data_IF_370322307189
#
_entry.id   IF_370322307189
#
_cell.length_a   1.000
_cell.length_b   1.000
_cell.length_c   1.000
_cell.angle_alpha   90.00
_cell.angle_beta   90.00
_cell.angle_gamma   90.00
#
_symmetry.space_group_name_H-M   'P 1'
#
loop_
_entity.id
_entity.type
_entity.pdbx_description
1 polymer ?
#
# COMPACT_ATOMS: atom_id res chain seq x y z
N UNK A 1 -6.71 -32.90 51.00
CA UNK A 1 -6.40 -31.15 50.26
C UNK A 1 -5.38 -31.41 49.19
N UNK A 2 -6.23 -31.43 47.98
CA UNK A 2 -5.16 -32.16 46.32
C UNK A 2 -4.26 -31.27 45.80
N UNK A 3 -3.19 -31.72 46.15
CA UNK A 3 -2.58 -30.86 44.76
C UNK A 3 -2.67 -30.91 43.43
N UNK A 4 -4.09 -30.87 42.88
CA UNK A 4 -4.28 -30.81 41.62
C UNK A 4 -4.42 -29.56 41.18
N UNK A 5 -5.01 -28.31 41.87
CA UNK A 5 -5.38 -27.51 41.88
C UNK A 5 -4.50 -26.42 41.35
N UNK A 6 -3.16 -26.70 41.79
CA UNK A 6 -2.15 -25.48 41.38
C UNK A 6 -1.40 -26.05 39.94
N UNK A 7 -1.18 -27.11 39.92
CA UNK A 7 -0.92 -27.16 38.10
C UNK A 7 -1.22 -26.49 37.17
N UNK A 8 -2.77 -26.02 37.70
CA UNK A 8 -3.17 -25.62 35.97
C UNK A 8 -3.23 -24.26 35.97
N UNK A 9 -2.96 -23.72 37.40
CA UNK A 9 -2.70 -22.09 36.84
C UNK A 9 -0.92 -21.98 36.43
N UNK A 10 -0.59 -22.75 36.29
CA UNK A 10 1.03 -22.55 35.63
C UNK A 10 1.27 -22.74 34.59
N UNK A 11 0.03 -23.63 34.34
CA UNK A 11 0.21 -23.61 31.99
C UNK A 11 -0.72 -22.70 31.67
N UNK A 12 -1.30 -21.35 32.65
CA UNK A 12 -2.28 -20.74 31.55
C UNK A 12 -1.40 -19.37 32.03
N UNK A 13 0.00 -19.28 32.41
CA UNK A 13 0.77 -18.16 32.13
C UNK A 13 1.35 -18.15 30.86
N UNK A 14 1.77 -19.20 30.38
CA UNK A 14 2.53 -19.69 28.79
C UNK A 14 2.47 -19.14 27.34
N UNK A 15 1.12 -18.99 27.69
CA UNK A 15 0.50 -18.21 26.35
C UNK A 15 0.18 -16.82 25.87
N UNK A 16 0.68 -15.79 26.77
CA UNK A 16 1.17 -14.83 26.17
C UNK A 16 2.56 -14.37 25.57
N UNK A 17 2.75 -15.06 24.47
CA UNK A 17 4.08 -14.27 23.40
C UNK A 17 3.40 -13.36 22.99
N UNK A 18 3.83 -11.96 24.43
CA UNK A 18 3.69 -11.13 23.55
C UNK A 18 4.49 -10.68 22.36
N UNK A 19 3.87 -11.11 21.26
CA UNK A 19 4.60 -10.42 20.39
C UNK A 19 4.94 -8.97 20.36
N UNK A 20 5.94 -8.76 20.65
CA UNK A 20 6.11 -7.09 21.01
C UNK A 20 6.79 -6.57 19.05
N UNK A 21 5.74 -6.30 18.33
CA UNK A 21 6.20 -6.04 16.93
C UNK A 21 7.05 -4.55 17.54
N UNK A 22 7.53 -4.09 16.79
CA UNK A 22 8.20 -2.51 17.23
C UNK A 22 7.47 -1.98 16.22
N UNK A 23 6.40 -1.74 16.61
CA UNK A 23 5.61 -0.32 16.07
C UNK A 23 6.31 1.09 16.19
N UNK A 24 6.35 1.12 15.03
CA UNK A 24 6.90 2.72 14.65
C UNK A 24 6.00 3.64 14.73
N UNK A 25 5.20 4.01 14.49
CA UNK A 25 3.82 4.67 14.48
C UNK A 25 2.19 3.78 14.69
N UNK A 26 1.96 4.53 15.36
CA UNK A 26 0.25 4.37 15.72
C UNK A 26 -0.71 5.70 15.34
N UNK A 27 -0.32 6.66 14.08
CA UNK A 27 -0.85 7.66 13.31
C UNK A 27 -0.80 8.85 13.98
N UNK A 28 0.45 9.57 14.62
CA UNK A 28 0.32 11.00 14.65
C UNK A 28 1.08 11.54 12.96
N UNK A 29 0.08 12.19 12.41
CA UNK A 29 1.10 12.45 11.22
C UNK A 29 1.88 13.99 11.62
N UNK A 30 1.93 14.17 12.60
CA UNK A 30 2.70 15.33 12.71
C UNK A 30 4.35 14.88 13.56
N UNK A 31 4.35 13.73 13.86
CA UNK A 31 5.52 13.12 14.41
C UNK A 31 6.20 12.05 12.92
N UNK A 32 5.19 11.56 12.58
CA UNK A 32 5.44 10.51 11.47
C UNK A 32 6.09 10.83 10.25
N UNK A 33 5.02 11.96 9.73
CA UNK A 33 5.70 12.81 8.06
C UNK A 33 5.62 13.98 8.67
N UNK A 34 6.21 14.67 7.13
CA UNK A 34 6.26 15.80 7.14
C UNK A 34 5.79 16.73 5.48
N UNK A 35 5.34 17.59 5.38
CA UNK A 35 4.57 18.13 3.98
C UNK A 35 5.28 18.15 3.06
N UNK A 36 5.61 17.12 1.74
CA UNK A 36 6.43 17.72 0.82
C UNK A 36 6.28 18.70 -0.53
N UNK A 37 5.03 19.02 -0.62
CA UNK A 37 4.76 20.28 -1.68
C UNK A 37 3.19 20.73 -0.71
N UNK A 38 3.02 22.04 -1.06
CA UNK A 38 2.10 22.92 -1.12
C UNK A 38 1.53 22.63 0.22
N UNK A 39 1.84 23.08 1.29
CA UNK A 39 1.58 23.05 2.55
C UNK A 39 0.35 23.67 2.61
N UNK A 40 -0.16 24.76 2.12
CA UNK A 40 -1.65 25.64 2.02
C UNK A 40 -2.62 24.35 1.81
N UNK A 41 -1.99 23.38 0.97
CA UNK A 41 -3.22 21.89 1.07
C UNK A 41 -2.93 21.22 1.52
N UNK A 42 -2.41 21.14 2.33
CA UNK A 42 -2.70 20.07 3.75
C UNK A 42 -3.27 20.60 4.80
N UNK A 43 -4.56 20.03 5.22
CA UNK A 43 -4.58 19.91 6.53
C UNK A 43 -4.32 18.85 7.17
N UNK A 44 -3.86 19.23 8.55
CA UNK A 44 -3.53 17.85 9.73
C UNK A 44 -4.21 18.37 10.95
N UNK A 45 -5.29 17.67 11.67
CA UNK A 45 -5.97 18.04 12.76
C UNK A 45 -5.40 17.76 14.02
N UNK A 46 -5.68 18.72 14.84
CA UNK A 46 -5.03 19.25 16.00
C UNK A 46 -4.29 18.52 16.65
N UNK A 47 -4.55 17.15 16.93
CA UNK A 47 -4.33 15.97 17.43
C UNK A 47 -2.99 15.38 16.59
N UNK A 48 -3.19 15.62 14.96
CA UNK A 48 -2.48 14.63 14.02
C UNK A 48 -2.62 13.66 13.90
N UNK A 49 -4.18 13.40 14.06
CA UNK A 49 -4.31 11.79 13.49
C UNK A 49 -5.28 11.70 12.41
N UNK A 50 -5.03 12.85 12.26
CA UNK A 50 -6.20 12.84 10.57
C UNK A 50 -5.54 13.98 9.77
N UNK A 51 -5.21 13.72 8.33
CA UNK A 51 -4.34 14.48 7.49
C UNK A 51 -5.40 14.83 6.44
N UNK A 52 -5.98 15.78 5.20
CA UNK A 52 -6.41 15.91 4.66
C UNK A 52 -5.40 16.68 2.73
N UNK A 53 -5.54 15.78 1.86
CA UNK A 53 -4.62 16.52 0.81
C UNK A 53 -5.40 17.13 0.01
N UNK A 54 -5.36 18.42 -0.45
CA UNK A 54 -6.14 18.97 -1.19
C UNK A 54 -5.81 19.14 -2.68
N UNK A 55 -6.31 19.45 -3.77
CA UNK A 55 -6.43 19.51 -5.14
C UNK A 55 -6.97 20.50 -5.68
N UNK A 56 -6.39 22.28 -6.65
CA UNK A 56 -7.29 22.59 -7.05
C UNK A 56 -6.38 22.72 -7.94
N UNK A 57 -6.88 23.81 -9.18
CA UNK A 57 -6.29 25.09 -9.97
C UNK A 57 -4.79 25.24 -9.88
N UNK A 58 -4.34 25.70 -8.52
CA UNK A 58 -3.24 26.30 -8.50
C UNK A 58 -2.13 25.13 -7.77
N UNK A 59 -2.66 24.36 -6.94
CA UNK A 59 -1.76 23.49 -6.71
C UNK A 59 -2.31 22.21 -6.45
N UNK A 60 -1.41 20.77 -6.76
CA UNK A 60 -1.85 19.27 -5.98
C UNK A 60 -1.04 19.94 -4.50
N UNK A 61 -0.96 18.50 -3.82
CA UNK A 61 -0.36 18.05 -2.42
C UNK A 61 0.24 16.76 -2.33
N UNK A 62 0.93 17.18 -1.43
CA UNK A 62 1.51 15.33 -0.67
C UNK A 62 2.36 15.35 0.37
N UNK A 63 2.88 14.64 1.19
CA UNK A 63 3.85 14.47 2.14
C UNK A 63 4.52 13.35 2.29
N UNK A 64 5.46 12.81 2.73
CA UNK A 64 6.46 11.93 2.98
C UNK A 64 6.79 11.95 4.33
N UNK A 65 6.81 10.48 4.82
CA UNK A 65 7.69 9.95 6.34
C UNK A 65 8.28 10.57 6.57
N UNK A 66 9.22 10.76 7.60
CA UNK A 66 10.39 11.35 8.61
C UNK A 66 11.47 10.07 8.16
N UNK A 67 11.37 9.06 8.10
CA UNK A 67 12.07 7.69 8.16
C UNK A 67 11.80 7.20 6.99
N UNK A 68 12.93 6.17 6.55
CA UNK A 68 12.81 5.28 5.41
C UNK A 68 13.04 3.73 6.36
N UNK A 69 12.41 3.00 5.18
CA UNK A 69 11.79 1.76 5.92
C UNK A 69 12.31 0.54 4.98
N UNK A 70 12.83 -0.88 5.44
CA UNK A 70 13.30 -1.70 4.84
C UNK A 70 12.51 -2.44 5.57
N UNK A 71 11.43 -3.41 4.74
CA UNK A 71 10.41 -4.21 4.91
C UNK A 71 9.30 -3.40 6.49
N UNK A 72 8.33 -4.21 6.01
CA UNK A 72 7.32 -4.01 6.80
C UNK A 72 5.47 -3.83 6.33
N UNK A 73 4.70 -3.85 7.47
CA UNK A 73 3.72 -3.72 7.19
C UNK A 73 3.37 -2.31 7.52
N UNK A 74 2.60 -1.18 6.11
CA UNK A 74 2.29 0.22 5.91
C UNK A 74 0.83 -0.02 5.70
N UNK A 75 0.27 0.52 7.16
CA UNK A 75 -1.17 0.63 6.87
C UNK A 75 -1.99 1.60 6.68
N UNK A 76 -2.55 2.41 5.68
CA UNK A 76 -3.30 3.76 5.74
C UNK A 76 -5.04 3.60 5.70
N UNK A 77 -5.55 4.47 6.41
CA UNK A 77 -7.32 4.27 6.14
C UNK A 77 -7.47 5.73 5.21
N UNK A 78 -8.21 5.45 4.12
CA UNK A 78 -8.38 6.55 3.35
C UNK A 78 -9.50 6.76 2.63
N UNK A 79 -10.04 7.93 2.47
CA UNK A 79 -11.01 7.90 2.04
C UNK A 79 -11.27 8.86 0.96
N UNK A 80 -11.80 8.83 -0.44
CA UNK A 80 -11.75 9.49 -1.47
C UNK A 80 -12.55 10.83 -1.80
N UNK A 81 -12.25 11.25 -2.81
CA UNK A 81 -13.10 12.23 -2.78
C UNK A 81 -14.64 11.90 -3.58
N UNK A 82 -15.32 12.55 -3.15
CA UNK A 82 -16.93 12.62 -3.02
C UNK A 82 -17.41 12.90 -4.86
N UNK A 83 -17.90 12.76 -5.25
CA UNK A 83 -18.79 13.10 -6.63
C UNK A 83 -17.96 13.42 -8.15
N UNK A 84 -18.00 14.29 -8.09
CA UNK A 84 -17.02 13.93 -9.77
C UNK A 84 -15.74 14.44 -9.47
N UNK A 85 -14.61 13.48 -9.78
CA UNK A 85 -13.31 13.17 -9.25
C UNK A 85 -12.53 12.96 -10.78
N UNK A 86 -13.23 12.98 -11.90
CA UNK A 86 -12.66 12.94 -13.15
C UNK A 86 -10.82 13.52 -13.31
N UNK A 87 -10.05 12.47 -13.63
CA UNK A 87 -8.75 13.52 -13.73
C UNK A 87 -7.70 12.90 -12.41
N UNK A 88 -8.41 13.13 -11.54
CA UNK A 88 -7.76 13.31 -10.26
C UNK A 88 -7.12 11.60 -9.86
N UNK A 89 -5.96 11.71 -9.49
CA UNK A 89 -5.27 10.72 -8.66
C UNK A 89 -4.79 10.86 -7.50
N UNK A 90 -5.01 9.82 -6.65
CA UNK A 90 -4.84 9.94 -5.09
C UNK A 90 -4.06 9.35 -5.40
N UNK A 91 -2.40 9.38 -4.45
CA UNK A 91 -1.70 7.84 -4.49
C UNK A 91 -1.09 7.77 -2.78
N UNK A 92 -1.29 6.57 -2.67
CA UNK A 92 -0.46 6.18 -1.53
C UNK A 92 0.49 5.18 -1.76
N UNK A 93 2.27 5.27 -1.38
CA UNK A 93 2.94 4.48 -2.03
C UNK A 93 4.11 4.11 -1.42
N UNK A 94 5.17 3.54 -1.38
CA UNK A 94 6.19 3.29 -0.74
C UNK A 94 7.46 3.85 -2.43
N UNK A 95 8.76 4.70 -1.75
CA UNK A 95 9.39 4.84 -2.89
C UNK A 95 10.74 4.93 -2.30
N UNK A 96 12.23 4.36 -3.12
CA UNK A 96 13.38 4.44 -2.61
C UNK A 96 14.08 5.87 -3.16
N UNK A 97 14.74 6.61 -2.62
CA UNK A 97 15.47 7.68 -3.45
C UNK A 97 16.61 7.83 -4.43
N UNK A 98 16.90 6.77 -5.06
CA UNK A 98 17.56 6.05 -5.82
C UNK A 98 17.55 6.42 -7.59
N UNK A 99 18.09 6.34 -8.21
CA UNK A 99 17.91 6.59 -9.96
C UNK A 99 16.99 5.06 -10.84
N UNK A 100 17.62 4.33 -9.95
CA UNK A 100 16.95 2.94 -10.29
C UNK A 100 16.02 2.44 -9.31
N UNK A 101 14.90 3.09 -8.82
CA UNK A 101 14.19 3.73 -7.55
C UNK A 101 12.85 1.88 -7.64
N UNK A 102 13.22 1.51 -6.74
CA UNK A 102 11.77 0.53 -5.90
C UNK A 102 10.78 1.12 -5.26
N UNK A 103 9.62 1.04 -5.99
CA UNK A 103 8.33 1.47 -5.63
C UNK A 103 7.25 0.71 -6.18
N UNK A 104 6.06 1.00 -4.47
CA UNK A 104 5.33 0.07 -4.49
C UNK A 104 3.46 1.00 -4.23
N UNK A 105 3.44 1.02 -5.41
CA UNK A 105 1.70 1.90 -5.42
C UNK A 105 0.44 1.44 -5.20
N UNK A 106 -0.43 2.15 -4.47
CA UNK A 106 -1.72 2.47 -4.65
C UNK A 106 -2.02 3.48 -5.26
N UNK A 107 -2.87 3.69 -6.75
CA UNK A 107 -3.30 4.88 -7.19
C UNK A 107 -4.93 4.69 -7.60
N UNK A 108 -5.36 5.82 -6.65
CA UNK A 108 -6.88 5.66 -7.15
C UNK A 108 -7.29 6.67 -7.97
N UNK A 109 -7.64 5.96 -8.81
CA UNK A 109 -8.00 6.81 -10.10
C UNK A 109 -9.54 7.47 -10.24
N UNK A 110 -9.57 8.75 -10.15
CA UNK A 110 -10.74 9.72 -10.10
C UNK A 110 -11.77 9.11 -11.48
N UNK A 111 -13.07 9.43 -11.21
CA UNK A 111 -14.02 9.25 -12.08
C UNK A 111 -15.00 10.35 -12.37
N UNK A 112 -15.69 10.23 -13.42
CA UNK A 112 -16.88 11.04 -13.54
C UNK A 112 -17.99 10.73 -12.34
N UNK A 113 -19.03 11.26 -11.66
CA UNK A 113 -20.24 11.15 -10.95
C UNK A 113 -20.96 9.97 -11.27
N UNK A 114 -21.30 9.33 -10.27
CA UNK A 114 -22.16 7.99 -10.32
C UNK A 114 -21.27 6.93 -10.89
N UNK A 115 -20.40 6.93 -11.80
CA UNK A 115 -19.10 6.14 -12.02
C UNK A 115 -18.53 5.39 -10.97
N UNK A 116 -17.76 4.03 -10.90
CA UNK A 116 -16.84 3.45 -9.55
C UNK A 116 -15.35 3.72 -10.25
N UNK A 117 -14.76 4.32 -9.20
CA UNK A 117 -13.54 4.61 -8.93
C UNK A 117 -12.66 3.51 -9.87
N UNK A 118 -11.43 3.26 -9.85
CA UNK A 118 -10.10 2.72 -10.28
C UNK A 118 -9.11 2.51 -9.39
N UNK A 119 -8.84 1.24 -8.51
CA UNK A 119 -7.94 1.19 -8.19
C UNK A 119 -6.54 0.74 -8.88
N UNK A 120 -5.51 1.23 -8.87
CA UNK A 120 -4.26 0.97 -9.28
C UNK A 120 -3.35 0.55 -8.72
N UNK A 121 -2.43 -0.92 -8.85
CA UNK A 121 -1.46 -1.19 -7.84
C UNK A 121 -0.17 -0.97 -9.56
N UNK A 122 0.63 -0.81 -8.91
CA UNK A 122 2.41 -1.32 -9.22
C UNK A 122 2.97 -1.50 -8.62
N UNK A 123 4.13 -2.34 -9.15
CA UNK A 123 5.33 -2.73 -8.38
C UNK A 123 6.63 -1.90 -9.61
N UNK A 124 7.72 -0.84 -9.11
CA UNK A 124 8.83 -0.70 -9.54
C UNK A 124 10.27 -1.20 -8.95
N UNK A 125 10.98 -2.00 -9.56
CA UNK A 125 12.05 -3.06 -8.92
C UNK A 125 13.42 -2.87 -10.10
N UNK A 126 14.02 -1.80 -9.19
CA UNK A 126 15.44 -1.78 -10.00
C UNK A 126 15.19 -0.85 -10.99
N UNK A 127 14.30 -0.29 -10.84
CA UNK A 127 14.22 0.53 -11.80
C UNK A 127 13.17 0.04 -13.35
N UNK A 128 12.54 -1.00 -12.96
CA UNK A 128 12.17 -1.67 -13.74
C UNK A 128 10.09 -1.69 -13.53
N UNK A 129 9.93 -0.76 -14.46
CA UNK A 129 8.53 -0.27 -14.04
C UNK A 129 7.42 -1.45 -14.97
N UNK A 130 6.13 -1.09 -15.51
CA UNK A 130 5.14 -1.87 -16.03
C UNK A 130 4.29 -2.80 -15.47
N UNK A 131 4.18 -2.90 -14.05
CA UNK A 131 3.26 -3.95 -13.54
C UNK A 131 2.01 -3.30 -12.95
N UNK A 132 1.43 -2.88 -13.50
CA UNK A 132 0.02 -2.04 -13.20
C UNK A 132 -1.12 -3.32 -13.25
N UNK A 133 -1.90 -3.47 -12.11
CA UNK A 133 -2.81 -4.27 -12.06
C UNK A 133 -4.44 -3.43 -11.50
N UNK A 134 -5.34 -3.05 -12.18
CA UNK A 134 -6.69 -2.18 -11.54
C UNK A 134 -7.56 -3.00 -11.62
N UNK A 135 -8.17 -2.50 -10.16
CA UNK A 135 -9.59 -3.21 -9.71
C UNK A 135 -10.42 -2.10 -9.52
N UNK A 136 -11.59 -2.49 -9.95
CA UNK A 136 -13.07 -1.82 -9.10
C UNK A 136 -12.99 -2.30 -7.44
N UNK A 137 -13.35 -1.49 -6.72
CA UNK A 137 -13.77 -1.78 -5.61
C UNK A 137 -15.23 -2.10 -5.02
N UNK A 138 -15.38 -3.59 -4.22
CA UNK A 138 -16.95 -3.76 -3.79
C UNK A 138 -17.76 -2.82 -2.81
N UNK A 139 -17.09 -1.54 -2.76
CA UNK A 139 -17.66 -0.75 -2.03
C UNK A 139 -17.31 0.53 -2.78
N UNK A 140 -18.11 1.35 -2.29
CA UNK A 140 -17.73 3.14 -2.70
C UNK A 140 -17.10 3.87 -1.33
N UNK A 141 -15.89 3.77 -2.29
CA UNK A 141 -14.52 4.40 -1.55
C UNK A 141 -14.69 5.70 -1.06
N UNK A 142 -15.55 6.64 -1.41
CA UNK A 142 -15.75 8.06 -0.87
C UNK A 142 -16.45 8.16 0.29
N UNK A 143 -17.61 7.06 0.32
CA UNK A 143 -18.92 7.54 1.66
C UNK A 143 -17.40 6.79 3.06
N UNK A 144 -16.77 5.70 3.21
CA UNK A 144 -16.48 5.53 4.71
C UNK A 144 -14.62 5.44 4.16
N UNK A 145 -14.07 5.77 5.39
CA UNK A 145 -12.58 5.56 5.73
C UNK A 145 -12.49 3.61 5.50
N UNK A 146 -11.79 3.39 4.46
CA UNK A 146 -10.78 1.83 4.28
C UNK A 146 -9.31 1.72 4.45
N UNK A 147 -9.11 0.78 4.47
CA UNK A 147 -7.40 0.39 5.11
C UNK A 147 -6.61 0.05 3.94
N UNK A 148 -6.22 1.04 3.25
CA UNK A 148 -5.08 0.26 2.47
C UNK A 148 -3.69 -0.22 3.19
N UNK A 149 -3.20 -1.49 2.55
CA UNK A 149 -2.17 -1.77 3.25
C UNK A 149 -1.12 -2.36 2.36
N UNK A 150 0.13 -2.44 2.30
CA UNK A 150 1.00 -2.78 2.14
C UNK A 150 2.07 -3.72 2.88
N UNK A 151 1.82 -5.06 2.65
CA UNK A 151 2.77 -5.67 3.75
C UNK A 151 4.25 -6.19 2.35
N UNK A 152 5.43 -6.05 3.15
CA UNK A 152 6.12 -6.33 2.23
C UNK A 152 7.44 -6.66 3.10
N UNK A 153 8.05 -7.89 2.18
CA UNK A 153 9.05 -8.47 3.13
C UNK A 153 10.02 -9.29 2.67
N UNK A 154 10.65 -10.44 3.00
CA UNK A 154 11.42 -10.82 2.25
C UNK A 154 10.94 -11.81 1.51
N UNK A 155 9.88 -12.40 1.11
CA UNK A 155 9.21 -13.26 0.58
C UNK A 155 7.64 -12.99 -0.84
N UNK A 156 7.71 -11.64 -0.25
CA UNK A 156 6.20 -11.33 -1.16
C UNK A 156 6.08 -9.72 -0.51
N UNK A 157 5.72 -8.90 -1.50
CA UNK A 157 4.64 -7.51 -1.70
C UNK A 157 3.34 -8.25 -1.55
N UNK A 158 2.53 -8.14 -0.71
CA UNK A 158 0.88 -7.96 -0.31
C UNK A 158 0.22 -6.60 -0.22
N UNK A 159 -0.42 -6.50 -1.33
CA UNK A 159 -1.56 -5.30 -1.63
C UNK A 159 -3.10 -5.76 -0.69
N UNK A 160 -3.23 -4.88 -0.18
CA UNK A 160 -4.83 -5.52 1.08
C UNK A 160 -5.44 -4.02 0.41
N UNK A 161 -6.99 -4.40 1.05
CA UNK A 161 -7.69 -3.67 0.96
C UNK A 161 -8.66 -4.32 2.14
N UNK A 162 -8.38 -3.73 3.24
CA UNK A 162 -9.54 -4.19 4.87
C UNK A 162 -9.27 -5.62 4.53
N UNK A 163 -8.09 -5.77 4.74
CA UNK A 163 -7.16 -7.29 5.08
C UNK A 163 -7.55 -7.98 3.85
N UNK A 164 -8.38 -7.36 3.01
CA UNK A 164 -8.00 -8.74 1.43
C UNK A 164 -7.36 -8.19 0.85
N UNK A 165 -6.45 -9.37 0.29
CA UNK A 165 -5.15 -9.38 -0.62
C UNK A 165 -5.82 -9.51 -1.82
N UNK A 166 -5.65 -8.18 -2.39
CA UNK A 166 -5.89 -7.70 -3.69
C UNK A 166 -4.60 -8.46 -4.94
N UNK A 167 -3.71 -7.66 -4.00
CA UNK A 167 -2.29 -8.44 -5.58
C UNK A 167 -1.34 -8.70 -4.43
N UNK A 168 -0.83 -10.15 -5.28
CA UNK A 168 1.06 -10.55 -4.43
C UNK A 168 1.85 -10.52 -5.52
N UNK A 169 2.89 -9.84 -4.68
CA UNK A 169 4.04 -9.82 -5.87
C UNK A 169 5.21 -10.40 -5.30
N UNK A 170 5.71 -11.62 -5.75
CA UNK A 170 6.43 -12.89 -5.23
C UNK A 170 8.27 -12.35 -5.75
N UNK A 171 8.83 -12.95 -4.53
CA UNK A 171 10.28 -12.35 -4.54
C UNK A 171 10.55 -13.80 -5.31
N UNK A 172 11.16 -13.73 -6.76
CA UNK A 172 11.85 -14.91 -7.45
C UNK A 172 13.13 -14.08 -8.11
N UNK A 173 13.61 -13.42 -7.36
CA UNK A 173 15.00 -12.70 -7.87
C UNK A 173 16.11 -14.10 -7.68
N UNK A 174 15.44 -15.46 -6.96
CA UNK A 174 16.32 -16.61 -7.81
C UNK A 174 16.37 -17.03 -9.38
N UNK A 175 15.29 -16.60 -9.80
CA UNK A 175 15.14 -16.78 -10.88
C UNK A 175 14.88 -15.00 -11.69
N UNK A 176 15.84 -14.53 -11.53
CA UNK A 176 16.27 -13.15 -12.15
C UNK A 176 15.00 -12.40 -12.43
N UNK A 177 13.72 -12.08 -11.03
CA UNK A 177 13.03 -11.59 -11.21
C UNK A 177 13.43 -10.36 -10.23
N UNK A 178 13.52 -8.85 -11.09
CA UNK A 178 13.28 -7.59 -10.23
C UNK A 178 12.74 -7.95 -8.80
N UNK A 179 13.10 -7.80 -7.68
CA UNK A 179 12.38 -7.59 -6.49
C UNK A 179 12.88 -6.39 -5.07
N UNK A 180 12.61 -5.32 -4.65
CA UNK A 180 12.53 -4.85 -3.47
C UNK A 180 13.29 -5.11 -2.50
N UNK A 181 14.70 -5.36 -2.38
CA UNK A 181 15.07 -6.06 -1.42
C UNK A 181 16.42 -5.31 -0.86
N UNK A 182 17.19 -4.28 -1.13
CA UNK A 182 17.76 -3.55 -0.58
C UNK A 182 17.87 -1.82 -0.42
N UNK A 183 16.73 -1.15 -1.00
CA UNK A 183 16.29 0.26 -1.10
C UNK A 183 15.42 0.50 0.02
N UNK A 184 16.05 1.06 1.26
CA UNK A 184 14.87 1.69 1.86
C UNK A 184 14.40 2.22 1.39
N UNK A 185 12.82 2.64 1.50
CA UNK A 185 11.84 3.41 0.54
C UNK A 185 11.48 4.19 2.23
N UNK A 186 11.06 5.43 1.17
CA UNK A 186 9.60 5.85 2.24
C UNK A 186 8.32 5.82 1.83
N UNK A 187 7.68 6.06 3.22
CA UNK A 187 5.76 5.79 2.50
C UNK A 187 4.99 7.24 2.25
N UNK A 188 4.65 7.72 1.07
CA UNK A 188 4.10 8.78 0.53
C UNK A 188 2.98 8.86 0.43
N UNK A 189 2.10 9.96 0.71
CA UNK A 189 0.94 10.06 -0.34
C UNK A 189 1.27 11.64 -0.96
N UNK A 190 0.29 11.16 -2.34
CA UNK A 190 0.01 12.76 -2.98
C UNK A 190 -0.97 12.86 -3.55
N UNK A 191 -1.53 14.70 -3.67
CA UNK A 191 -2.62 14.32 -4.80
C UNK A 191 -2.51 15.08 -5.92
N UNK A 192 -2.97 14.36 -7.19
CA UNK A 192 -2.64 15.36 -8.23
C UNK A 192 -3.31 15.20 -9.58
N UNK A 193 -3.39 16.14 -10.13
CA UNK A 193 -3.89 16.07 -11.94
C UNK A 193 -3.68 15.31 -13.01
N UNK A 194 -3.56 13.53 -13.01
CA UNK A 194 -3.95 12.81 -14.02
C UNK A 194 -4.37 13.04 -15.49
N UNK A 195 -4.71 14.08 -15.75
CA UNK A 195 -6.35 14.18 -16.65
C UNK A 195 -5.47 13.73 -17.90
N UNK A 196 -4.18 13.36 -17.99
CA UNK A 196 -3.87 12.95 -19.62
C UNK A 196 -3.82 11.02 -19.52
N UNK A 197 -4.59 10.80 -18.53
CA UNK A 197 -4.91 8.80 -18.55
C UNK A 197 -5.28 8.51 -17.69
N UNK A 198 -5.64 8.94 -16.19
CA UNK A 198 -6.03 8.66 -15.07
C UNK A 198 -7.98 8.23 -15.31
N UNK A 199 -8.63 9.11 -15.48
CA UNK A 199 -9.99 8.89 -16.43
C UNK A 199 -9.88 8.47 -17.64
N UNK A 200 -10.48 6.99 -17.83
CA UNK A 200 -11.24 6.73 -18.85
C UNK A 200 -9.79 6.48 -20.22
N UNK A 201 -9.13 6.33 -19.79
CA UNK A 201 -7.47 6.25 -20.55
C UNK A 201 -7.42 7.53 -20.86
N UNK A 202 -7.43 9.01 -19.98
CA UNK A 202 -7.39 10.31 -20.71
C UNK A 202 -8.42 11.26 -21.41
N UNK A 203 -9.70 10.81 -21.28
CA UNK A 203 -10.78 10.98 -22.37
C UNK A 203 -11.84 11.77 -21.59
N UNK A 204 -12.00 11.27 -20.31
CA UNK A 204 -12.72 12.14 -19.19
C UNK A 204 -11.69 13.08 -18.49
N UNK A 205 -11.51 14.43 -18.66
CA UNK A 205 -11.00 15.83 -18.05
C UNK A 205 -11.18 16.07 -16.66
N UNK A 206 -10.30 16.12 -15.99
CA UNK A 206 -10.67 17.31 -14.72
C UNK A 206 -11.73 18.26 -15.18
N UNK A 207 -12.11 18.79 -14.16
CA UNK A 207 -13.53 19.73 -13.68
C UNK A 207 -13.74 20.54 -12.69
N UNK A 208 -12.24 21.37 -13.22
CA UNK A 208 -11.88 22.81 -11.90
C UNK A 208 -12.87 22.91 -11.81
N UNK A 209 -14.26 23.71 -11.71
CA UNK A 209 -15.63 24.00 -11.35
C UNK A 209 -15.87 23.11 -10.20
N UNK A 210 -15.54 21.96 -9.78
CA UNK A 210 -15.53 20.98 -9.09
C UNK A 210 -14.57 21.04 -7.46
N UNK A 211 -13.59 21.48 -8.19
CA UNK A 211 -12.75 22.07 -7.48
C UNK A 211 -13.19 22.67 -5.75
N UNK A 212 -12.09 22.74 -4.90
CA UNK A 212 -11.30 21.77 -4.36
C UNK A 212 -12.11 20.40 -4.10
N UNK A 213 -10.86 19.59 -4.79
CA UNK A 213 -10.85 18.22 -4.70
C UNK A 213 -10.32 17.83 -3.27
N UNK A 214 -10.90 17.15 -2.44
CA UNK A 214 -10.36 16.36 -1.02
C UNK A 214 -10.35 15.26 -0.89
N UNK A 215 -9.11 14.45 -0.42
CA UNK A 215 -8.92 13.29 -0.02
C UNK A 215 -8.73 13.12 1.16
N UNK A 216 -8.93 12.25 2.11
CA UNK A 216 -8.68 11.89 3.88
C UNK A 216 -8.14 10.84 4.18
N UNK A 217 -6.75 10.80 5.20
CA UNK A 217 -5.90 9.93 5.37
C UNK A 217 -6.23 10.18 7.21
N UNK A 218 -6.26 9.00 7.54
CA UNK A 218 -6.32 8.56 9.48
C UNK A 218 -5.71 7.47 9.86
N UNK A 219 -5.83 7.82 10.73
CA UNK A 219 -5.32 5.95 11.39
C UNK A 219 -4.37 4.92 11.42
N UNK A 220 -2.70 5.95 10.66
CA UNK A 220 -1.74 4.88 9.63
C UNK A 220 -1.31 4.49 10.85
N UNK A 221 -0.80 3.20 10.75
CA UNK A 221 0.17 2.33 11.42
C UNK A 221 1.39 1.96 10.46
N UNK A 222 2.75 2.11 10.74
CA UNK A 222 3.53 1.95 10.17
C UNK A 222 4.10 0.82 10.97
N UNK A 223 4.17 -0.84 11.07
CA UNK A 223 5.02 -1.77 11.82
C UNK A 223 5.92 -1.91 10.71
N UNK A 224 6.87 -1.46 10.57
CA UNK A 224 8.32 -1.32 9.85
C UNK A 224 9.82 -1.27 10.53
N UNK A 225 10.62 -2.06 9.82
CA UNK A 225 11.75 -1.77 10.09
C UNK A 225 12.37 -0.30 9.68
N UNK A 226 12.77 0.66 10.46
CA UNK A 226 13.60 1.88 10.19
C UNK A 226 15.09 1.50 10.00
N UNK A 227 15.33 2.02 8.30
CA UNK A 227 16.66 1.49 8.09
C UNK A 227 17.51 3.08 8.46
N UNK A 228 19.00 1.98 9.65
CA UNK A 228 19.55 2.71 10.04
C UNK A 228 20.96 2.60 9.66
N UNK A 229 21.57 2.19 8.16
CA UNK A 229 22.40 1.87 7.67
C UNK A 229 22.95 0.42 7.68
N UNK A 230 22.37 -0.28 8.54
CA UNK A 230 22.58 -1.41 7.75
C UNK A 230 21.74 -2.77 7.90
N UNK A 231 21.35 -3.57 6.71
CA UNK A 231 20.67 -4.55 6.47
C UNK A 231 20.05 -5.30 7.54
N UNK A 232 21.28 -6.25 7.65
CA UNK A 232 21.25 -7.03 8.70
C UNK A 232 20.04 -6.65 9.75
N UNK A 233 19.32 -6.11 10.28
CA UNK A 233 18.45 -5.30 11.29
C UNK A 233 17.43 -5.27 11.06
N UNK A 234 17.25 -5.53 9.92
CA UNK A 234 15.95 -5.52 9.15
C UNK A 234 14.98 -7.24 8.43
N UNK A 235 16.45 -7.69 7.97
CA UNK A 235 16.19 -9.07 7.20
C UNK A 235 15.93 -10.05 8.58
N UNK A 236 16.44 -9.85 9.78
CA UNK A 236 16.91 -10.66 10.57
C UNK A 236 15.55 -11.36 11.18
N UNK A 237 14.28 -12.38 10.86
CA UNK A 237 13.37 -12.95 11.33
C UNK A 237 13.27 -13.28 13.07
N UNK A 238 12.99 -11.79 13.59
CA UNK A 238 12.74 -11.84 15.35
C UNK A 238 11.38 -11.50 15.24
N UNK A 239 10.97 -11.38 16.53
CA UNK A 239 9.45 -10.82 17.09
C UNK A 239 9.57 -9.14 16.66
N UNK A 240 10.52 -8.91 16.44
CA UNK A 240 10.59 -7.07 15.92
C UNK A 240 10.61 -7.19 14.47
N UNK A 241 10.79 -8.28 13.69
CA UNK A 241 10.69 -8.24 12.35
C UNK A 241 9.29 -9.48 11.81
N UNK A 242 8.11 -9.61 12.52
CA UNK A 242 7.31 -10.59 12.74
C UNK A 242 7.42 -11.07 10.89
N UNK A 243 6.96 -10.30 10.37
CA UNK A 243 6.72 -10.24 8.72
C UNK A 243 7.77 -11.36 7.71
N UNK A 244 8.89 -11.40 8.56
CA UNK A 244 10.13 -12.00 7.64
C UNK A 244 9.64 -13.72 8.63
N UNK A 245 9.16 -13.65 9.46
CA UNK A 245 8.63 -15.48 9.99
C UNK A 245 7.83 -15.92 8.83
N UNK A 246 8.96 -17.35 8.90
CA UNK A 246 7.84 -18.14 7.86
C UNK A 246 6.42 -18.46 7.37
N UNK A 247 5.80 -17.89 8.49
CA UNK A 247 3.88 -17.81 8.85
C UNK A 247 3.71 -16.98 7.53
N UNK A 248 4.67 -16.01 7.66
CA UNK A 248 3.88 -14.61 6.51
C UNK A 248 4.73 -14.97 5.34
N UNK A 249 5.21 -15.97 4.65
CA UNK A 249 5.83 -16.40 3.93
C UNK A 249 5.15 -16.41 2.27
N UNK A 250 4.33 -16.72 2.68
CA UNK A 250 2.97 -17.07 1.54
C UNK A 250 1.31 -16.15 2.13
N UNK A 251 0.40 -16.55 0.87
CA UNK A 251 -0.70 -16.43 1.74
C UNK A 251 -1.24 -17.52 2.26
N UNK A 252 -2.10 -16.89 3.73
CA UNK A 252 -2.61 -18.44 4.30
C UNK A 252 -4.02 -19.13 3.27
N UNK A 253 -4.76 -20.08 3.28
CA UNK A 253 -5.68 -20.30 2.74
C UNK A 253 -6.79 -19.48 2.84
N UNK A 254 -6.94 -19.13 3.50
CA UNK A 254 -8.24 -18.23 3.56
C UNK A 254 -8.15 -16.58 2.55
N UNK A 255 -6.61 -16.38 3.05
CA UNK A 255 -6.36 -14.96 1.94
C UNK A 255 -6.46 -15.67 0.67
N UNK A 256 -5.69 -16.93 0.33
CA UNK A 256 -6.37 -17.56 -1.09
C UNK A 256 -7.49 -17.23 -1.61
N UNK A 257 -8.54 -17.90 -1.30
CA UNK A 257 -10.20 -17.93 -1.13
C UNK A 257 -10.41 -16.53 -1.88
N UNK A 258 -10.36 -15.25 -0.79
CA UNK A 258 -10.67 -14.44 -1.31
C UNK A 258 -9.66 -12.95 -2.20
N UNK A 259 -8.28 -13.39 -2.25
CA UNK A 259 -7.41 -13.38 -3.94
C UNK A 259 -8.24 -13.71 -4.90
N UNK A 260 -8.41 -15.50 -4.58
CA UNK A 260 -9.35 -15.61 -5.92
C UNK A 260 -10.65 -14.91 -6.28
N UNK A 261 -11.40 -14.58 -5.64
CA UNK A 261 -12.46 -13.92 -5.64
C UNK A 261 -11.98 -12.47 -5.90
N UNK A 262 -11.49 -11.68 -5.92
CA UNK A 262 -10.40 -9.99 -6.47
C UNK A 262 -10.39 -10.51 -7.80
N UNK A 263 -9.63 -11.51 -7.64
CA UNK A 263 -9.37 -11.80 -9.24
C UNK A 263 -10.31 -11.96 -10.21
N UNK A 264 -11.41 -12.62 -9.63
CA UNK A 264 -12.18 -13.26 -10.37
C UNK A 264 -13.43 -12.02 -10.93
N UNK A 265 -13.76 -11.26 -10.02
CA UNK A 265 -14.96 -10.83 -10.06
C UNK A 265 -14.48 -8.86 -9.95
N UNK A 266 -13.31 -8.41 -9.90
CA UNK A 266 -12.81 -7.06 -9.49
C UNK A 266 -11.26 -6.67 -10.31
N UNK A 267 -10.74 -7.44 -11.00
CA UNK A 267 -9.81 -7.22 -11.43
C UNK A 267 -10.05 -6.96 -13.10
N UNK A 268 -9.89 -5.54 -13.61
CA UNK A 268 -9.91 -4.69 -14.99
C UNK A 268 -9.02 -4.50 -15.86
N UNK A 269 -7.66 -4.71 -15.03
CA UNK A 269 -6.65 -5.02 -16.19
C UNK A 269 -5.24 -5.55 -15.23
N UNK A 270 -4.88 -6.40 -15.92
CA UNK A 270 -3.63 -7.20 -15.53
C UNK A 270 -2.46 -6.98 -16.56
N UNK A 271 -1.63 -6.71 -16.05
CA UNK A 271 -0.12 -6.35 -17.37
C UNK A 271 -0.13 -8.01 -17.47
N UNK A 272 -0.04 -8.90 -16.45
CA UNK A 272 0.06 -10.39 -16.86
C UNK A 272 -1.09 -11.27 -17.93
N UNK A 273 -1.77 -10.45 -18.38
CA UNK A 273 -2.81 -10.94 -19.69
C UNK A 273 -2.44 -9.94 -20.83
N UNK A 274 -1.88 -8.54 -20.79
CA UNK A 274 -1.92 -7.86 -21.62
C UNK A 274 -0.29 -8.36 -22.62
N UNK A 275 -0.57 -9.91 -23.64
CA UNK A 275 0.67 -9.70 -24.43
C UNK A 275 1.07 -8.98 -26.09
N UNK A 276 -0.36 -7.79 -25.93
CA UNK A 276 0.28 -6.29 -26.82
C UNK A 276 0.90 -5.70 -26.13
N UNK A 277 1.05 -5.62 -25.38
CA UNK A 277 1.58 -4.33 -24.56
C UNK A 277 3.08 -5.20 -24.58
N UNK A 278 3.75 -6.37 -23.62
CA UNK A 278 4.65 -6.94 -23.83
C UNK A 278 5.20 -7.86 -25.41
N UNK A 279 4.69 -7.65 -26.59
CA UNK A 279 4.98 -8.09 -27.82
C UNK A 279 5.23 -9.64 -27.29
N UNK A 280 3.83 -10.21 -27.08
CA UNK A 280 3.96 -11.62 -26.72
C UNK A 280 4.99 -12.09 -26.03
N UNK A 281 6.03 -11.39 -25.13
CA UNK A 281 6.57 -12.28 -24.30
C UNK A 281 6.82 -11.11 -22.59
N UNK A 282 6.06 -11.85 -21.90
CA UNK A 282 4.89 -11.34 -20.85
C UNK A 282 6.35 -11.79 -19.34
N UNK A 283 6.39 -10.56 -18.70
CA UNK A 283 7.24 -10.90 -17.97
C UNK A 283 7.43 -12.12 -17.26
N UNK A 284 8.71 -12.57 -16.62
CA UNK A 284 8.73 -13.83 -16.25
C UNK A 284 8.36 -14.28 -14.90
N UNK A 285 7.78 -13.30 -14.01
CA UNK A 285 6.90 -13.49 -12.75
C UNK A 285 5.24 -14.06 -13.12
N UNK A 286 5.09 -13.50 -14.19
CA UNK A 286 3.70 -13.74 -14.80
C UNK A 286 3.53 -15.34 -14.73
N UNK A 287 4.47 -15.86 -15.15
CA UNK A 287 4.68 -17.58 -15.48
C UNK A 287 4.88 -18.23 -14.21
N UNK A 288 5.11 -17.47 -13.03
CA UNK A 288 5.35 -18.04 -11.70
C UNK A 288 4.42 -18.20 -10.35
N UNK A 289 4.44 -18.80 -9.42
CA UNK A 289 3.64 -19.01 -8.66
C UNK A 289 3.42 -17.50 -8.16
N UNK A 290 2.17 -17.23 -7.62
CA UNK A 290 1.42 -16.03 -7.38
C UNK A 290 1.48 -16.20 -5.62
N UNK A 291 1.33 -17.22 -4.85
CA UNK A 291 1.59 -17.51 -3.56
C UNK A 291 1.97 -19.22 -3.24
#
# INVERSE_FOLDING_TARGET
MNNLSIFVLLISIFLIQDCWASIVSTGDFNKDFFVTWSPSHVNTSIHGHSRSLVLDKDSGSGFASNDMFLYGQFDMKIKLVPGNSAGTVVAFYLTSNQPNRDELDFEFLGNVEGQPYTLQTNVYANGFDEREQRIKLWFDPTQDFHTYSILWNLYQIVFMVDWVPIRTYRNHADKGVAYPRWQPMSVQASFWNGESWATNGGKDKIDWTKAPFVASFKDHKIDACVWKGSEGSCSDPKPTNWWNNKRFNSLTWAQRRLFKWVNKYHVTYDYCQDYHRFNNTLPKECLLPKY
#
